data_IF_679829684261
#
_entry.id   IF_679829684261
#
_cell.length_a   1.000
_cell.length_b   1.000
_cell.length_c   1.000
_cell.angle_alpha   90.00
_cell.angle_beta   90.00
_cell.angle_gamma   90.00
#
_symmetry.space_group_name_H-M   'P 1'
#
loop_
_entity.id
_entity.type
_entity.pdbx_description
1 polymer ?
#
# COMPACT_ATOMS: atom_id res chain seq x y z
N UNK A 1 7.00 24.00 -9.33
CA UNK A 1 7.66 23.07 -9.56
C UNK A 1 9.48 22.76 -9.87
N UNK A 2 9.44 21.52 -9.04
CA UNK A 2 10.53 20.71 -9.09
C UNK A 2 11.30 19.97 -10.46
N UNK A 3 12.24 20.55 -10.56
CA UNK A 3 13.01 19.52 -11.91
C UNK A 3 12.57 17.93 -11.81
N UNK A 4 13.09 17.41 -10.52
CA UNK A 4 12.53 16.15 -10.43
C UNK A 4 11.37 15.53 -10.43
N UNK A 5 10.38 16.35 -10.63
CA UNK A 5 8.90 16.34 -10.52
C UNK A 5 8.63 15.95 -12.13
N UNK A 6 9.05 17.11 -12.58
CA UNK A 6 8.51 17.41 -14.27
C UNK A 6 9.50 15.84 -14.97
N UNK A 7 10.61 15.53 -14.49
CA UNK A 7 11.16 14.47 -15.02
C UNK A 7 10.58 13.15 -14.88
N UNK A 8 10.39 12.90 -13.96
CA UNK A 8 9.02 11.95 -13.83
C UNK A 8 8.26 11.78 -14.12
N UNK A 9 7.22 13.21 -14.38
CA UNK A 9 5.81 13.47 -15.11
C UNK A 9 6.46 13.18 -16.44
N UNK A 10 7.27 13.29 -17.24
CA UNK A 10 7.79 13.15 -18.65
C UNK A 10 8.18 11.56 -18.89
N UNK A 11 8.21 10.76 -17.76
CA UNK A 11 8.89 9.21 -17.99
C UNK A 11 7.37 8.46 -18.14
N UNK A 12 7.25 8.46 -19.41
CA UNK A 12 6.09 7.81 -19.92
C UNK A 12 5.88 6.14 -19.68
N UNK A 13 6.42 5.44 -18.64
CA UNK A 13 6.55 4.27 -18.10
C UNK A 13 6.10 3.86 -16.27
N UNK A 14 5.71 3.09 -16.78
CA UNK A 14 5.38 2.45 -14.53
C UNK A 14 6.46 2.36 -14.04
N UNK A 15 7.57 3.12 -14.33
CA UNK A 15 8.87 3.09 -13.30
C UNK A 15 8.20 3.42 -11.94
N UNK A 16 8.68 2.43 -11.18
CA UNK A 16 8.37 2.73 -9.70
C UNK A 16 8.86 3.89 -9.63
N UNK A 17 8.53 5.28 -8.46
CA UNK A 17 9.03 6.19 -7.62
C UNK A 17 10.32 5.89 -7.00
N UNK A 18 10.35 4.72 -6.87
CA UNK A 18 11.97 4.08 -6.06
C UNK A 18 12.73 3.98 -7.08
N UNK A 19 12.90 3.24 -7.83
CA UNK A 19 13.95 2.89 -9.07
C UNK A 19 14.15 4.64 -9.37
N UNK A 20 13.42 5.69 -9.62
CA UNK A 20 13.78 6.93 -9.89
C UNK A 20 14.32 7.62 -9.33
N UNK A 21 13.67 7.23 -7.81
CA UNK A 21 14.88 8.58 -6.83
C UNK A 21 16.10 7.66 -6.13
N UNK A 22 16.01 6.32 -6.48
CA UNK A 22 17.72 5.89 -6.61
C UNK A 22 18.59 5.95 -7.31
N UNK A 23 18.13 6.30 -8.65
CA UNK A 23 19.37 6.94 -9.42
C UNK A 23 19.69 8.32 -9.62
N UNK A 24 18.35 9.20 -8.75
CA UNK A 24 18.83 10.65 -8.29
C UNK A 24 19.79 10.33 -7.96
N UNK A 25 19.55 9.38 -6.42
CA UNK A 25 20.36 9.71 -5.14
C UNK A 25 21.71 9.36 -5.30
N UNK A 26 21.88 8.38 -5.89
CA UNK A 26 22.99 7.69 -6.58
C UNK A 26 23.90 8.36 -7.33
N UNK A 27 23.15 8.96 -8.41
CA UNK A 27 24.24 10.02 -9.14
C UNK A 27 24.36 11.10 -8.22
N UNK A 28 23.63 12.17 -7.17
CA UNK A 28 24.04 13.12 -6.22
C UNK A 28 25.32 12.03 -5.81
N UNK A 29 25.31 11.18 -4.93
CA UNK A 29 26.09 10.48 -3.94
C UNK A 29 27.53 10.39 -4.59
N UNK A 30 27.43 10.08 -6.12
CA UNK A 30 28.61 9.89 -7.15
C UNK A 30 29.31 11.20 -7.51
N UNK A 31 28.98 12.35 -7.46
CA UNK A 31 29.12 14.00 -7.92
C UNK A 31 30.10 14.48 -6.31
N UNK A 32 29.12 13.83 -5.09
CA UNK A 32 29.11 14.38 -4.17
C UNK A 32 29.55 13.58 -2.66
N UNK A 33 31.36 13.03 -3.43
CA UNK A 33 31.24 11.55 -2.34
C UNK A 33 31.55 12.17 -0.61
N UNK A 34 32.09 13.03 -0.57
CA UNK A 34 32.21 13.97 0.74
C UNK A 34 30.68 13.87 1.62
N UNK A 35 29.74 14.14 0.81
CA UNK A 35 28.34 14.02 1.91
C UNK A 35 28.38 12.76 1.29
N UNK A 36 28.17 11.76 1.09
CA UNK A 36 27.75 9.92 1.17
C UNK A 36 28.98 9.74 2.19
N UNK A 37 30.26 9.95 2.85
CA UNK A 37 31.00 9.96 3.51
C UNK A 37 30.75 10.05 5.19
N UNK A 38 30.45 11.91 5.22
CA UNK A 38 29.68 12.23 6.39
C UNK A 38 28.21 11.66 6.54
N UNK A 39 27.66 11.21 5.93
CA UNK A 39 26.23 10.20 6.03
C UNK A 39 26.47 9.15 6.45
N UNK A 40 27.10 8.81 6.25
CA UNK A 40 27.69 6.87 6.37
C UNK A 40 28.25 7.28 7.82
N UNK A 41 29.39 8.01 8.27
CA UNK A 41 30.02 8.34 9.30
C UNK A 41 28.95 8.70 10.66
N UNK A 42 27.96 9.35 9.99
CA UNK A 42 26.89 10.60 11.15
C UNK A 42 26.06 8.96 11.50
N UNK A 43 25.82 7.82 10.97
CA UNK A 43 25.29 6.85 10.97
C UNK A 43 25.81 6.02 11.83
N UNK A 44 27.33 6.37 11.80
CA UNK A 44 28.54 4.81 12.68
C UNK A 44 28.59 3.90 11.78
N UNK A 45 27.97 4.07 10.29
CA UNK A 45 28.39 3.11 9.21
C UNK A 45 29.63 2.70 9.11
N UNK A 46 30.75 3.46 8.93
CA UNK A 46 32.01 3.63 8.89
C UNK A 46 32.73 4.32 9.14
N UNK A 47 33.66 4.23 9.74
CA UNK A 47 35.06 4.62 10.73
C UNK A 47 36.18 5.52 9.95
N UNK A 48 36.40 4.70 8.52
CA UNK A 48 37.75 5.21 8.49
C UNK A 48 37.33 6.28 7.35
N UNK A 49 38.27 7.27 7.31
CA UNK A 49 38.29 8.70 6.63
C UNK A 49 38.95 8.39 5.30
N UNK A 50 39.97 7.67 5.16
CA UNK A 50 41.23 7.22 4.07
C UNK A 50 40.51 6.39 2.69
N UNK A 51 39.41 6.40 1.97
CA UNK A 51 38.76 5.70 1.33
C UNK A 51 39.61 6.36 0.08
N UNK A 52 40.64 5.74 -0.92
CA UNK A 52 41.23 6.54 -2.11
C UNK A 52 40.64 6.26 -3.57
N UNK A 53 39.44 5.67 -3.25
CA UNK A 53 38.50 5.17 -4.70
C UNK A 53 37.20 4.85 -3.46
N UNK A 54 35.44 5.93 -4.42
CA UNK A 54 34.85 5.33 -4.42
C UNK A 54 33.57 5.42 -5.53
N UNK A 55 33.14 3.90 -5.87
CA UNK A 55 32.23 4.16 -6.44
C UNK A 55 30.66 3.31 -6.40
N UNK A 56 29.90 4.00 -6.74
CA UNK A 56 28.31 3.73 -6.41
C UNK A 56 27.83 3.26 -7.79
N UNK A 57 26.99 2.06 -8.13
CA UNK A 57 26.40 1.47 -9.19
C UNK A 57 24.72 1.03 -8.45
N UNK A 58 24.16 1.39 -9.58
CA UNK A 58 22.62 0.85 -9.46
C UNK A 58 22.00 -0.15 -9.51
N UNK A 59 21.07 -0.66 -9.61
CA UNK A 59 20.25 -2.01 -10.14
C UNK A 59 20.57 -2.79 -10.26
N UNK A 60 21.46 -3.65 -9.58
CA UNK A 60 22.61 -4.25 -9.80
C UNK A 60 22.28 -5.92 -9.95
N UNK A 61 22.06 -6.72 -10.87
CA UNK A 61 21.70 -8.20 -10.81
C UNK A 61 22.84 -8.39 -10.27
N UNK A 62 22.29 -9.78 -9.86
CA UNK A 62 23.11 -10.53 -8.53
C UNK A 62 22.47 -11.67 -8.97
N UNK A 63 23.15 -12.96 -9.32
CA UNK A 63 22.30 -14.37 -9.50
C UNK A 63 22.40 -14.85 -7.95
N UNK A 64 21.19 -15.63 -7.96
CA UNK A 64 20.39 -15.91 -6.80
C UNK A 64 21.93 -17.61 -6.79
N UNK A 65 21.59 -17.56 -5.05
CA UNK A 65 22.34 -18.25 -4.57
C UNK A 65 22.00 -19.78 -5.01
N UNK A 66 22.69 -20.58 -4.72
CA UNK A 66 21.60 -22.23 -5.10
C UNK A 66 20.26 -22.45 -4.18
N UNK A 67 20.21 -22.19 -2.56
CA UNK A 67 18.90 -22.06 -1.95
C UNK A 67 18.03 -20.43 -2.37
N UNK A 68 18.09 -20.45 -3.38
CA UNK A 68 17.34 -18.77 -3.74
C UNK A 68 16.86 -19.05 -5.04
N UNK A 69 15.10 -19.20 -4.72
CA UNK A 69 14.12 -19.51 -6.50
C UNK A 69 14.88 -17.98 -7.31
N UNK A 70 15.10 -17.51 -7.27
CA UNK A 70 15.44 -16.45 -8.31
C UNK A 70 16.44 -15.25 -8.44
N UNK A 71 17.06 -14.74 -9.12
CA UNK A 71 17.98 -13.48 -8.93
C UNK A 71 18.02 -12.76 -8.23
N UNK A 72 18.70 -11.60 -7.80
CA UNK A 72 18.45 -10.90 -7.09
C UNK A 72 18.71 -8.95 -7.71
N UNK A 73 17.98 -7.97 -7.34
CA UNK A 73 18.37 -6.72 -7.70
C UNK A 73 18.45 -5.64 -7.05
N UNK A 74 19.89 -5.36 -6.50
CA UNK A 74 20.41 -4.14 -5.72
C UNK A 74 19.72 -2.61 -5.56
N UNK A 75 19.26 -2.01 -4.84
CA UNK A 75 18.69 -0.57 -5.67
C UNK A 75 20.07 -0.01 -5.69
N UNK A 76 21.02 0.40 -4.70
CA UNK A 76 22.43 0.61 -4.70
C UNK A 76 23.56 0.49 -4.17
N UNK A 77 24.33 -0.10 -4.77
CA UNK A 77 25.97 -0.46 -4.21
C UNK A 77 26.84 0.30 -3.96
N UNK A 78 26.98 0.13 -2.97
CA UNK A 78 28.65 1.39 -2.82
C UNK A 78 29.83 0.26 -2.41
N UNK A 79 31.14 0.63 -2.78
CA UNK A 79 32.64 0.07 -3.23
C UNK A 79 33.51 1.55 -2.65
N UNK A 80 33.77 1.54 -1.58
CA UNK A 80 34.71 2.11 -1.00
C UNK A 80 35.79 0.98 -0.56
N UNK A 81 37.18 1.78 -1.30
CA UNK A 81 38.51 1.21 -1.72
C UNK A 81 39.32 1.84 -0.85
N UNK A 82 40.02 1.17 0.40
CA UNK A 82 41.71 2.19 0.94
C UNK A 82 42.48 1.73 -0.14
N UNK A 83 42.41 1.19 -1.45
CA UNK A 83 43.66 0.22 -1.79
C UNK A 83 43.95 -1.22 -1.58
N UNK A 84 43.67 -1.59 -0.66
CA UNK A 84 43.98 -2.73 0.16
C UNK A 84 42.93 -3.74 0.51
N UNK A 85 42.20 -3.06 1.24
CA UNK A 85 40.66 -3.29 1.59
C UNK A 85 39.58 -2.43 1.23
N UNK A 86 38.39 -3.40 0.56
CA UNK A 86 37.06 -2.94 0.07
C UNK A 86 36.07 -3.44 0.98
N UNK A 87 35.00 -2.13 1.52
CA UNK A 87 34.20 -2.26 2.45
C UNK A 87 32.83 -2.32 0.99
N UNK A 88 32.14 -3.25 0.87
CA UNK A 88 31.05 -3.44 0.58
C UNK A 88 29.41 -2.51 0.78
N UNK A 89 29.15 -1.84 0.36
CA UNK A 89 27.45 -1.20 1.35
C UNK A 89 26.54 -1.72 -0.05
N UNK A 90 25.52 -2.50 -0.02
CA UNK A 90 24.30 -2.59 0.03
C UNK A 90 23.06 -1.37 0.22
N UNK A 91 22.68 -1.46 -0.11
CA UNK A 91 21.44 -0.31 -0.06
C UNK A 91 20.09 -0.63 -0.94
N UNK A 92 19.13 -1.11 0.36
CA UNK A 92 18.08 -1.26 -0.58
C UNK A 92 16.87 -0.12 0.02
N UNK A 93 16.39 0.45 -0.97
CA UNK A 93 15.34 1.76 -0.68
C UNK A 93 13.73 1.10 -1.11
N UNK A 94 12.92 1.34 -0.46
CA UNK A 94 12.02 1.49 -0.07
C UNK A 94 10.49 2.67 -0.02
N UNK A 95 9.82 3.44 -0.70
CA UNK A 95 8.89 4.39 -1.09
C UNK A 95 7.95 3.77 -0.98
N UNK A 96 6.66 3.70 -0.14
CA UNK A 96 5.54 3.18 -0.01
C UNK A 96 5.72 1.88 -0.91
N UNK A 97 6.12 1.11 -1.48
CA UNK A 97 6.24 -0.26 -1.75
C UNK A 97 6.72 -1.75 -0.41
N UNK A 98 6.16 -2.50 -0.13
CA UNK A 98 6.50 -3.59 0.89
C UNK A 98 7.81 -4.39 0.27
N UNK A 99 8.88 -4.82 1.14
CA UNK A 99 9.76 -5.28 0.76
C UNK A 99 9.58 -6.57 0.31
N UNK A 100 10.26 -7.72 -1.26
CA UNK A 100 9.50 -8.52 -1.63
C UNK A 100 10.14 -9.95 -0.51
N UNK A 101 9.49 -11.18 -0.87
CA UNK A 101 9.75 -12.27 0.27
C UNK A 101 11.28 -12.40 0.15
N UNK A 102 11.37 -12.46 1.48
CA UNK A 102 12.97 -13.11 2.57
C UNK A 102 13.93 -12.30 1.61
N UNK A 103 13.82 -10.84 1.33
CA UNK A 103 14.67 -10.16 0.11
C UNK A 103 15.75 -9.26 0.75
N UNK A 104 15.92 -8.97 2.37
CA UNK A 104 16.82 -8.46 2.89
C UNK A 104 17.82 -9.54 3.41
N UNK A 105 17.28 -10.79 3.67
CA UNK A 105 17.80 -11.68 3.97
C UNK A 105 18.87 -12.62 2.86
N UNK A 106 18.10 -12.63 1.15
CA UNK A 106 19.16 -13.19 0.60
C UNK A 106 19.71 -12.22 0.00
N UNK A 107 19.72 -11.16 0.52
CA UNK A 107 21.08 -9.91 0.00
C UNK A 107 22.03 -9.70 1.13
N UNK A 108 21.69 -10.41 1.98
CA UNK A 108 22.65 -10.65 3.96
C UNK A 108 23.51 -11.64 2.95
N UNK A 109 23.24 -12.54 2.57
CA UNK A 109 23.55 -14.24 1.80
C UNK A 109 24.64 -13.83 0.62
N UNK A 110 24.06 -12.81 0.11
CA UNK A 110 24.96 -12.47 -1.56
C UNK A 110 26.24 -11.72 -0.68
N UNK A 111 25.96 -10.92 -0.14
CA UNK A 111 26.87 -9.99 0.63
C UNK A 111 27.96 -10.75 1.12
N UNK A 112 27.63 -11.27 2.01
CA UNK A 112 28.45 -12.62 3.08
C UNK A 112 29.13 -13.41 2.21
N UNK A 113 29.32 -13.84 1.20
CA UNK A 113 30.00 -14.58 0.15
C UNK A 113 30.78 -13.43 -0.58
N UNK A 114 30.77 -12.43 -0.76
CA UNK A 114 31.71 -11.41 -1.50
C UNK A 114 33.07 -11.94 -1.22
N UNK A 115 33.94 -11.88 -1.72
CA UNK A 115 35.52 -12.45 -1.86
C UNK A 115 36.34 -10.90 -2.17
N UNK A 116 36.95 -10.99 -0.60
CA UNK A 116 38.36 -9.55 -0.80
C UNK A 116 37.66 -8.47 -0.35
N UNK A 117 36.56 -8.61 0.80
CA UNK A 117 35.85 -7.46 1.47
C UNK A 117 36.24 -7.49 2.66
N UNK A 118 36.20 -6.10 3.67
CA UNK A 118 36.92 -6.31 4.60
C UNK A 118 35.66 -6.18 5.23
N UNK A 119 34.70 -4.89 5.33
CA UNK A 119 33.18 -4.70 5.29
C UNK A 119 32.32 -4.86 5.10
N UNK A 120 31.38 -5.74 5.40
CA UNK A 120 30.05 -5.99 4.60
C UNK A 120 29.02 -5.48 5.42
N UNK A 121 27.92 -4.80 4.67
CA UNK A 121 27.31 -3.67 5.13
C UNK A 121 25.58 -4.17 4.46
N UNK A 122 24.60 -4.24 4.73
CA UNK A 122 23.45 -3.63 4.42
C UNK A 122 22.81 -2.93 4.99
N UNK A 123 22.60 -1.99 4.04
CA UNK A 123 21.48 -1.03 4.46
C UNK A 123 20.12 -0.43 4.30
N UNK A 124 18.79 -1.02 4.78
CA UNK A 124 17.65 -1.11 4.75
C UNK A 124 17.06 0.93 4.81
N UNK A 125 16.67 1.54 3.73
CA UNK A 125 15.85 2.92 4.12
C UNK A 125 14.74 2.88 3.39
N UNK A 126 13.79 3.59 3.99
CA UNK A 126 12.44 3.47 3.96
C UNK A 126 11.94 4.95 4.52
N UNK A 127 10.74 5.01 3.79
CA UNK A 127 9.63 6.20 3.95
C UNK A 127 8.98 6.32 4.93
N UNK A 128 8.48 4.98 5.15
CA UNK A 128 7.38 4.54 6.36
C UNK A 128 8.19 4.05 7.49
N UNK A 129 7.24 3.91 8.45
CA UNK A 129 8.02 2.88 9.74
C UNK A 129 7.44 1.69 9.65
N UNK A 130 8.27 0.89 8.90
CA UNK A 130 8.67 -0.21 8.67
C UNK A 130 9.91 -1.15 9.30
N UNK A 131 9.81 -0.97 10.74
CA UNK A 131 10.96 -2.13 11.37
C UNK A 131 10.84 -3.43 11.22
N UNK A 132 12.08 -3.82 11.18
CA UNK A 132 12.37 -4.74 10.99
C UNK A 132 13.28 -5.76 12.25
N UNK A 133 12.88 -6.65 11.91
CA UNK A 133 13.13 -7.86 12.91
C UNK A 133 14.67 -8.42 12.09
N UNK A 134 15.83 -7.78 12.67
CA UNK A 134 17.26 -8.15 12.39
C UNK A 134 17.30 -10.17 12.41
N UNK A 135 16.86 -10.76 13.23
CA UNK A 135 16.86 -12.17 13.57
C UNK A 135 16.43 -12.83 12.14
N UNK A 136 15.67 -12.13 11.67
CA UNK A 136 15.44 -13.18 10.31
C UNK A 136 16.19 -12.38 8.82
N UNK A 137 16.54 -10.97 9.41
CA UNK A 137 17.40 -11.02 8.48
C UNK A 137 18.68 -11.86 8.39
N UNK A 138 19.65 -11.25 9.32
CA UNK A 138 20.93 -12.36 10.10
C UNK A 138 20.76 -13.62 10.90
N UNK A 139 20.85 -14.71 9.98
CA UNK A 139 20.21 -15.71 10.82
C UNK A 139 21.89 -16.02 11.71
N UNK A 140 22.17 -16.98 12.37
CA UNK A 140 23.40 -16.56 13.17
C UNK A 140 24.68 -16.88 12.68
N UNK A 141 24.53 -17.77 11.43
CA UNK A 141 25.45 -18.31 10.36
C UNK A 141 26.29 -16.50 9.72
N UNK A 142 25.15 -15.28 9.55
CA UNK A 142 25.38 -14.08 9.05
C UNK A 142 25.78 -12.77 9.86
N UNK A 143 25.41 -13.40 11.35
CA UNK A 143 25.42 -12.21 12.43
C UNK A 143 26.70 -12.08 12.53
N UNK A 144 27.95 -12.47 12.33
CA UNK A 144 29.48 -12.41 12.40
C UNK A 144 30.63 -11.87 11.22
N UNK A 145 29.27 -11.75 10.00
CA UNK A 145 29.74 -11.35 8.72
C UNK A 145 29.23 -10.38 7.95
N UNK A 146 27.97 -9.88 8.43
CA UNK A 146 27.48 -8.88 7.79
C UNK A 146 26.65 -8.05 9.18
N UNK A 147 26.84 -6.38 8.63
CA UNK A 147 26.13 -5.48 9.50
C UNK A 147 25.04 -5.14 8.72
N UNK A 148 24.13 -5.08 9.79
CA UNK A 148 22.70 -4.85 9.33
C UNK A 148 22.48 -3.27 9.97
N UNK A 149 22.07 -2.31 8.74
CA UNK A 149 21.20 -0.45 9.53
C UNK A 149 19.88 -0.31 8.49
N UNK A 150 19.46 -0.25 9.73
CA UNK A 150 18.01 0.32 9.42
C UNK A 150 17.92 1.61 9.42
N UNK A 151 17.34 2.20 8.31
CA UNK A 151 17.49 3.91 7.63
C UNK A 151 16.32 4.35 8.11
N UNK A 152 15.66 5.89 7.75
CA UNK A 152 14.87 6.40 7.12
C UNK A 152 14.94 7.34 6.07
N UNK A 153 14.41 7.69 5.24
CA UNK A 153 14.93 8.81 3.71
C UNK A 153 14.44 9.90 4.72
N UNK A 154 13.74 10.28 6.10
CA UNK A 154 13.66 11.49 6.91
C UNK A 154 15.05 11.79 7.46
N UNK A 155 16.12 11.02 7.37
CA UNK A 155 17.39 10.65 7.75
C UNK A 155 18.45 11.60 7.48
N UNK A 156 18.40 10.98 6.18
CA UNK A 156 19.02 11.70 5.08
C UNK A 156 18.62 13.03 4.41
N UNK A 157 17.48 12.97 4.66
CA UNK A 157 16.74 14.27 4.47
C UNK A 157 17.37 15.35 5.26
N UNK A 158 17.80 15.44 6.67
CA UNK A 158 17.88 16.36 8.02
C UNK A 158 19.21 16.61 7.93
N UNK A 159 20.52 15.22 7.00
CA UNK A 159 21.83 15.68 6.89
C UNK A 159 21.96 16.55 5.54
N UNK A 160 21.22 16.48 4.49
CA UNK A 160 21.24 16.60 3.37
C UNK A 160 20.69 18.24 3.08
N UNK A 161 20.13 18.89 4.19
CA UNK A 161 19.55 20.03 4.36
C UNK A 161 20.78 21.28 4.67
N UNK A 162 22.01 20.51 5.44
CA UNK A 162 22.82 21.15 5.60
C UNK A 162 23.48 21.61 4.31
N UNK A 163 23.40 20.99 2.87
CA UNK A 163 24.10 21.17 1.87
C UNK A 163 23.06 22.28 0.83
N UNK A 164 22.12 22.97 1.23
CA UNK A 164 21.71 23.72 0.41
C UNK A 164 22.01 24.72 -0.63
N UNK A 165 23.62 24.68 -0.44
CA UNK A 165 23.89 25.26 -1.39
C UNK A 165 24.03 24.95 -2.87
N UNK A 166 23.99 23.74 -2.96
CA UNK A 166 24.28 22.69 -4.14
C UNK A 166 22.82 22.60 -4.67
N UNK A 167 22.87 22.53 -6.36
CA UNK A 167 21.44 23.01 -6.55
C UNK A 167 21.01 21.52 -6.42
N UNK A 168 21.73 20.46 -7.25
CA UNK A 168 21.21 18.92 -7.16
C UNK A 168 20.11 18.73 -5.56
N UNK A 169 21.05 19.06 -4.40
CA UNK A 169 20.75 18.68 -3.08
C UNK A 169 19.34 19.49 -2.59
N UNK A 170 18.92 20.93 -3.32
CA UNK A 170 18.27 21.82 -3.33
C UNK A 170 16.88 20.88 -3.69
N UNK A 171 16.83 20.59 -5.06
CA UNK A 171 15.75 19.54 -6.10
C UNK A 171 15.57 18.54 -5.20
N UNK A 172 16.46 17.52 -4.57
CA UNK A 172 16.30 16.40 -4.00
C UNK A 172 15.68 17.01 -2.61
N UNK A 173 15.78 17.72 -2.02
CA UNK A 173 15.16 17.81 -0.98
C UNK A 173 13.27 18.82 -1.27
N UNK A 174 13.27 19.19 -2.09
CA UNK A 174 12.40 19.69 -2.80
C UNK A 174 11.38 17.95 -3.17
N UNK A 175 11.87 17.47 -3.83
CA UNK A 175 11.57 15.55 -4.34
C UNK A 175 10.63 15.33 -2.95
N UNK A 176 11.81 15.12 -2.23
CA UNK A 176 11.12 14.37 -0.94
C UNK A 176 10.38 15.08 0.15
N UNK A 177 10.67 15.88 0.01
CA UNK A 177 9.65 16.97 0.38
C UNK A 177 7.75 16.64 0.40
N UNK A 178 7.54 16.52 -1.16
CA UNK A 178 6.59 16.39 -1.83
C UNK A 178 6.17 14.78 -1.93
N UNK A 179 7.05 13.86 -1.91
CA UNK A 179 7.04 12.63 -1.47
C UNK A 179 6.51 12.08 -0.11
N UNK A 180 7.06 13.18 1.07
CA UNK A 180 6.21 12.52 2.39
C UNK A 180 7.84 11.70 2.94
N UNK A 181 8.91 11.90 1.92
CA UNK A 181 10.12 11.81 2.43
C UNK A 181 11.27 12.50 3.55
N UNK A 182 10.38 13.78 3.90
CA UNK A 182 11.10 14.84 4.98
C UNK A 182 10.19 14.81 5.82
N UNK A 183 9.54 13.95 6.44
CA UNK A 183 8.78 13.80 8.08
C UNK A 183 9.51 13.69 9.08
N UNK A 184 9.75 14.12 9.42
CA UNK A 184 9.92 14.54 11.23
C UNK A 184 9.48 13.45 12.16
N UNK A 185 10.33 13.15 13.01
CA UNK A 185 9.70 12.42 14.12
C UNK A 185 8.93 13.14 14.95
N UNK A 186 8.21 14.24 14.39
CA UNK A 186 7.31 15.25 15.38
C UNK A 186 5.94 15.23 14.43
N UNK A 187 5.06 15.39 15.40
CA UNK A 187 3.32 15.65 14.95
C UNK A 187 3.09 17.16 14.45
N UNK A 188 2.79 16.86 12.96
CA UNK A 188 2.16 18.25 12.83
C UNK A 188 0.86 18.74 13.48
N UNK A 189 0.29 20.04 13.08
CA UNK A 189 -1.33 20.60 13.64
C UNK A 189 -1.97 19.32 13.15
N UNK A 190 -1.64 19.04 11.61
CA UNK A 190 -2.60 18.29 11.04
C UNK A 190 -3.37 16.82 11.73
N UNK A 191 -2.25 15.94 11.96
CA UNK A 191 -2.02 15.15 12.58
C UNK A 191 -2.76 15.02 14.06
N UNK A 192 -2.02 16.41 14.91
CA UNK A 192 -2.96 16.58 15.81
C UNK A 192 -4.53 16.70 15.79
N UNK A 193 -4.91 17.31 14.90
CA UNK A 193 -6.40 17.57 14.41
C UNK A 193 -6.79 16.16 14.12
N UNK A 194 -6.39 15.53 13.52
CA UNK A 194 -6.54 14.10 13.13
C UNK A 194 -6.97 13.14 14.14
N UNK A 195 -5.38 13.00 15.35
CA UNK A 195 -5.55 12.31 16.27
C UNK A 195 -7.20 12.57 17.13
N UNK A 196 -7.44 13.97 17.25
CA UNK A 196 -8.77 14.46 18.33
C UNK A 196 -9.78 14.51 17.50
N UNK A 197 -9.74 14.33 16.32
CA UNK A 197 -11.04 14.12 15.31
C UNK A 197 -11.61 12.76 15.05
N UNK A 198 -10.60 11.97 15.13
CA UNK A 198 -10.41 11.16 14.96
C UNK A 198 -12.11 9.66 15.29
N UNK A 199 -12.21 9.93 16.58
CA UNK A 199 -13.36 9.35 17.28
C UNK A 199 -14.31 9.53 16.66
N UNK A 200 -14.48 11.02 16.82
CA UNK A 200 -15.72 11.66 16.12
C UNK A 200 -15.90 11.54 15.06
N UNK A 201 -14.80 11.45 13.86
CA UNK A 201 -15.63 10.93 12.34
C UNK A 201 -15.70 9.21 12.33
N UNK A 202 -15.11 9.21 13.10
CA UNK A 202 -15.12 7.05 13.10
C UNK A 202 -17.06 7.14 13.70
N UNK A 203 -17.46 7.95 14.87
CA UNK A 203 -18.54 7.86 15.32
C UNK A 203 -19.69 7.96 13.94
N UNK A 204 -19.23 9.05 13.26
CA UNK A 204 -20.47 9.76 12.42
C UNK A 204 -20.42 8.77 11.19
N UNK A 205 -19.19 7.64 10.77
CA UNK A 205 -19.83 6.79 10.19
C UNK A 205 -20.00 5.61 10.35
N UNK A 206 -20.02 5.23 11.63
CA UNK A 206 -20.72 4.05 12.29
C UNK A 206 -22.44 4.48 12.53
N UNK A 207 -22.71 6.23 12.58
CA UNK A 207 -23.85 6.72 12.96
C UNK A 207 -24.97 6.54 11.60
N UNK A 208 -23.92 6.18 10.09
CA UNK A 208 -24.33 6.37 8.94
C UNK A 208 -24.63 4.62 8.74
N UNK A 209 -24.36 3.80 9.35
CA UNK A 209 -24.28 2.50 9.58
C UNK A 209 -25.01 2.09 10.63
N UNK A 210 -26.04 2.45 10.82
CA UNK A 210 -26.39 2.39 11.90
C UNK A 210 -27.67 0.86 12.07
N UNK A 211 -28.28 0.81 13.14
CA UNK A 211 -29.51 -0.67 12.91
C UNK A 211 -30.19 0.08 11.89
N UNK A 212 -31.08 0.52 11.54
CA UNK A 212 -32.13 0.28 10.36
C UNK A 212 -31.33 0.27 9.01
N UNK A 213 -30.04 0.73 8.78
CA UNK A 213 -28.93 0.70 7.36
C UNK A 213 -28.83 -1.11 7.90
N UNK A 214 -28.38 -1.26 8.81
CA UNK A 214 -27.77 -2.99 9.18
C UNK A 214 -28.92 -3.80 8.84
N UNK A 215 -29.68 -3.55 9.91
CA UNK A 215 -31.35 -4.28 9.45
C UNK A 215 -31.85 -4.85 8.62
N UNK A 216 -31.83 -3.66 7.45
CA UNK A 216 -31.82 -3.97 5.98
C UNK A 216 -30.87 -4.86 5.48
N UNK A 217 -29.76 -4.45 5.63
CA UNK A 217 -28.75 -5.52 5.03
C UNK A 217 -29.08 -6.84 5.58
N UNK A 218 -28.76 -7.06 6.44
CA UNK A 218 -29.25 -8.27 7.00
C UNK A 218 -30.32 -9.12 6.54
N UNK A 219 -31.42 -8.52 6.53
CA UNK A 219 -32.49 -9.01 5.68
C UNK A 219 -32.41 -9.37 4.43
N UNK A 220 -31.25 -8.41 3.71
CA UNK A 220 -31.02 -8.61 2.61
C UNK A 220 -30.34 -9.68 1.72
N UNK A 221 -29.61 -9.90 2.91
CA UNK A 221 -27.93 -10.32 2.00
C UNK A 221 -27.63 -11.99 3.58
N UNK A 222 -27.88 -11.68 4.79
CA UNK A 222 -27.56 -12.68 6.16
C UNK A 222 -27.28 -12.00 6.81
N UNK A 223 -26.02 -12.39 7.60
CA UNK A 223 -25.25 -12.39 9.10
C UNK A 223 -24.39 -10.72 8.87
N UNK A 224 -24.40 -10.40 9.57
CA UNK A 224 -23.94 -8.71 9.59
C UNK A 224 -22.24 -8.72 10.08
N UNK A 225 -21.37 -8.70 9.51
CA UNK A 225 -20.14 -8.47 10.33
C UNK A 225 -19.52 -6.87 10.82
N UNK A 226 -19.26 -6.49 11.00
CA UNK A 226 -19.05 -5.04 11.90
C UNK A 226 -18.35 -4.81 13.31
N UNK A 227 -17.91 -3.28 13.53
CA UNK A 227 -17.40 -3.27 14.55
C UNK A 227 -15.80 -3.23 14.55
N UNK A 228 -15.06 -4.21 14.90
CA UNK A 228 -13.34 -4.65 15.22
C UNK A 228 -12.99 -4.95 14.01
N UNK A 229 -13.96 -5.18 13.27
CA UNK A 229 -14.03 -6.16 11.69
C UNK A 229 -13.66 -4.95 10.76
N UNK A 230 -14.57 -3.91 10.93
CA UNK A 230 -14.93 -3.15 10.03
C UNK A 230 -13.43 -2.28 10.06
N UNK A 231 -13.36 -1.86 11.35
CA UNK A 231 -11.93 -1.59 11.78
C UNK A 231 -10.42 -1.75 11.32
N UNK A 232 -10.38 -3.19 11.33
CA UNK A 232 -9.37 -4.14 10.70
C UNK A 232 -9.77 -3.62 9.27
N UNK A 233 -10.61 -3.54 8.46
CA UNK A 233 -11.01 -3.13 7.29
C UNK A 233 -10.17 -1.96 6.62
N UNK A 234 -10.32 -0.72 7.71
CA UNK A 234 -10.08 0.31 7.43
C UNK A 234 -8.36 0.58 7.17
N UNK A 235 -7.80 -0.24 9.03
CA UNK A 235 -6.42 -0.32 8.60
C UNK A 235 -5.43 -0.71 7.52
N UNK A 236 -6.30 -2.11 6.87
CA UNK A 236 -5.37 -3.03 5.63
C UNK A 236 -5.96 -2.92 4.54
N UNK A 237 -7.05 -2.13 4.18
CA UNK A 237 -7.85 -2.17 2.96
C UNK A 237 -8.51 -0.57 2.62
N UNK A 238 -8.32 0.02 3.47
CA UNK A 238 -8.59 1.58 3.24
C UNK A 238 -10.32 1.87 3.10
N UNK A 239 -10.98 0.81 4.08
CA UNK A 239 -12.46 0.91 3.65
C UNK A 239 -12.97 0.61 5.19
N UNK A 240 -14.04 1.37 5.40
CA UNK A 240 -14.88 1.12 6.95
C UNK A 240 -16.48 0.85 6.24
N UNK A 241 -16.73 -0.69 6.41
CA UNK A 241 -17.40 -1.16 5.80
C UNK A 241 -18.65 -2.25 7.41
N UNK A 242 -19.30 -2.14 7.04
CA UNK A 242 -20.44 -3.95 7.16
C UNK A 242 -20.39 -4.78 6.34
N UNK A 243 -20.17 -6.20 6.43
CA UNK A 243 -20.44 -6.79 5.31
C UNK A 243 -20.68 -8.30 5.83
N UNK A 244 -21.30 -9.13 4.60
CA UNK A 244 -21.08 -10.62 4.94
C UNK A 244 -20.37 -11.73 3.82
N UNK A 245 -20.31 -12.75 4.27
CA UNK A 245 -19.79 -13.89 3.82
C UNK A 245 -20.71 -14.70 3.09
N UNK A 246 -20.88 -15.21 2.01
CA UNK A 246 -21.65 -15.96 0.99
C UNK A 246 -20.47 -17.61 1.03
N UNK A 247 -19.06 -17.54 0.67
CA UNK A 247 -18.91 -18.71 0.37
C UNK A 247 -17.39 -18.79 1.25
N UNK A 248 -17.03 -18.69 2.87
CA UNK A 248 -16.18 -18.41 3.33
C UNK A 248 -15.33 -16.91 3.08
N UNK A 249 -14.06 -17.00 2.82
CA UNK A 249 -13.48 -15.73 2.41
C UNK A 249 -13.90 -14.86 1.08
N UNK A 250 -13.86 -16.01 0.15
CA UNK A 250 -13.67 -15.86 -0.93
C UNK A 250 -15.19 -15.15 -2.15
N UNK A 251 -15.77 -14.97 -1.70
CA UNK A 251 -17.37 -14.25 -2.12
C UNK A 251 -17.88 -13.37 -1.10
N UNK A 252 -18.42 -12.43 -1.16
CA UNK A 252 -18.81 -11.63 -0.44
C UNK A 252 -18.99 -10.25 -0.25
N UNK A 253 -20.17 -9.46 0.10
CA UNK A 253 -20.57 -8.09 0.05
C UNK A 253 -20.30 -7.20 0.72
N UNK A 254 -20.16 -6.41 1.15
CA UNK A 254 -19.85 -5.02 1.76
C UNK A 254 -20.46 -3.62 1.72
N UNK A 255 -21.08 -3.07 2.45
CA UNK A 255 -21.57 -1.70 2.29
C UNK A 255 -20.66 -0.63 3.16
N UNK A 256 -20.32 0.40 2.85
CA UNK A 256 -20.00 1.62 3.60
C UNK A 256 -18.94 2.37 2.60
N UNK A 257 -17.69 2.61 3.48
CA UNK A 257 -17.28 3.81 3.23
C UNK A 257 -15.67 2.73 2.41
N UNK A 258 -15.50 3.24 1.23
CA UNK A 258 -14.17 3.37 0.39
C UNK A 258 -13.23 3.77 -0.01
N UNK A 259 -11.61 3.99 -0.32
CA UNK A 259 -10.68 4.36 -0.23
C UNK A 259 -10.72 5.27 0.37
N UNK A 260 -10.66 5.32 1.99
CA UNK A 260 -10.79 6.09 3.01
C UNK A 260 -9.41 7.19 3.38
N UNK A 261 -8.12 6.39 2.81
CA UNK A 261 -6.94 6.77 2.63
C UNK A 261 -5.98 6.86 1.13
N UNK A 262 -6.68 7.83 0.16
CA UNK A 262 -6.32 7.52 -0.82
C UNK A 262 -5.07 8.33 -1.00
N UNK A 263 -4.39 8.21 -2.41
CA UNK A 263 -2.67 8.66 -2.37
C UNK A 263 -2.51 9.85 -2.73
N UNK A 264 -3.91 10.27 -3.61
CA UNK A 264 -4.07 12.01 -3.59
C UNK A 264 -4.83 12.91 -2.56
N UNK A 265 -4.51 13.79 -1.61
CA UNK A 265 -5.18 14.37 -1.02
C UNK A 265 -6.79 15.24 -1.56
N UNK A 266 -6.84 15.04 -3.44
CA UNK A 266 -7.57 15.96 -3.78
C UNK A 266 -8.88 14.95 -4.14
N UNK A 267 -8.76 13.54 -3.89
CA UNK A 267 -9.64 12.54 -4.10
C UNK A 267 -10.72 12.72 -2.80
N UNK A 268 -12.03 12.38 -3.39
CA UNK A 268 -12.91 12.00 -2.00
C UNK A 268 -13.06 10.58 -2.22
N UNK A 269 -13.61 10.14 -0.77
CA UNK A 269 -13.67 8.73 -0.36
C UNK A 269 -15.18 8.14 -0.86
N UNK A 270 -15.48 6.92 -1.48
CA UNK A 270 -16.78 6.78 -2.25
C UNK A 270 -17.31 5.89 -0.73
N UNK A 271 -18.66 6.25 -1.55
CA UNK A 271 -19.90 5.81 -0.57
C UNK A 271 -20.67 4.22 -1.03
N UNK A 272 -21.10 3.45 -0.75
CA UNK A 272 -21.88 2.64 -1.24
C UNK A 272 -21.99 0.98 -1.15
N UNK A 273 -21.81 0.40 -1.88
CA UNK A 273 -22.05 -1.26 -1.71
C UNK A 273 -21.53 -2.04 -3.09
N UNK A 274 -20.36 -2.91 -2.80
CA UNK A 274 -19.46 -3.71 -3.31
C UNK A 274 -20.21 -5.35 -3.41
N UNK A 275 -19.83 -6.02 -4.35
CA UNK A 275 -19.75 -7.59 -4.43
C UNK A 275 -18.16 -7.61 -4.96
N UNK A 276 -17.33 -8.58 -4.47
CA UNK A 276 -16.30 -9.31 -4.35
C UNK A 276 -16.13 -10.56 -4.39
N UNK A 277 -15.21 -10.57 -5.60
CA UNK A 277 -14.85 -12.46 -5.56
C UNK A 277 -13.26 -12.61 -6.03
N UNK A 278 -12.75 -13.67 -4.97
CA UNK A 278 -11.15 -14.07 -4.86
C UNK A 278 -11.03 -14.71 -5.83
N UNK A 279 -9.48 -14.37 -6.57
CA UNK A 279 -8.45 -14.99 -7.35
C UNK A 279 -8.82 -16.99 -7.20
N UNK A 280 -8.68 -16.81 -5.90
CA UNK A 280 -8.51 -18.64 -5.92
C UNK A 280 -10.67 -19.37 -6.01
N UNK A 281 -11.19 -18.68 -5.64
CA UNK A 281 -12.62 -19.26 -5.66
C UNK A 281 -12.84 -20.02 -7.03
N UNK A 282 -13.49 -21.28 -6.63
CA UNK A 282 -13.77 -21.81 -7.76
C UNK A 282 -14.65 -21.36 -8.63
N UNK A 283 -15.32 -21.19 -8.11
CA UNK A 283 -16.76 -20.71 -8.87
C UNK A 283 -16.54 -18.99 -9.38
N UNK A 284 -15.00 -18.38 -9.19
CA UNK A 284 -15.04 -17.27 -9.84
C UNK A 284 -15.09 -17.02 -11.07
N UNK A 285 -15.26 -17.52 -12.31
CA UNK A 285 -15.53 -17.54 -13.68
C UNK A 285 -16.68 -16.92 -13.59
N UNK A 286 -17.79 -17.80 -13.14
CA UNK A 286 -19.56 -17.89 -13.00
C UNK A 286 -19.81 -16.75 -12.52
N UNK A 287 -19.08 -16.33 -11.37
CA UNK A 287 -19.45 -15.51 -10.71
C UNK A 287 -19.31 -13.82 -11.59
N UNK A 288 -17.89 -14.03 -12.10
CA UNK A 288 -17.39 -12.61 -13.09
C UNK A 288 -18.30 -12.69 -14.53
N UNK A 289 -18.74 -13.72 -14.53
CA UNK A 289 -20.04 -13.70 -16.23
C UNK A 289 -21.01 -13.18 -15.81
N UNK A 290 -21.79 -13.47 -14.64
CA UNK A 290 -22.62 -12.88 -14.00
C UNK A 290 -22.61 -10.88 -13.86
N UNK A 291 -21.24 -10.57 -13.52
CA UNK A 291 -21.28 -9.62 -12.87
C UNK A 291 -20.66 -9.06 -14.27
N UNK A 292 -20.00 -9.52 -15.33
CA UNK A 292 -20.07 -8.89 -16.75
C UNK A 292 -21.55 -8.31 -17.73
N UNK A 293 -22.24 -9.31 -17.35
CA UNK A 293 -23.78 -9.29 -17.34
C UNK A 293 -24.48 -7.94 -17.02
N UNK A 294 -24.04 -8.01 -15.78
CA UNK A 294 -24.74 -6.93 -14.86
C UNK A 294 -24.26 -5.61 -15.54
N UNK A 295 -22.87 -5.34 -15.75
CA UNK A 295 -22.16 -4.07 -16.19
C UNK A 295 -23.13 -4.04 -17.73
N UNK A 296 -23.41 -4.75 -18.64
CA UNK A 296 -23.53 -4.73 -19.98
C UNK A 296 -24.80 -4.16 -19.76
N UNK A 297 -25.73 -4.44 -19.20
CA UNK A 297 -27.43 -4.29 -18.82
C UNK A 297 -27.32 -2.84 -18.19
N UNK A 298 -26.64 -2.77 -17.59
CA UNK A 298 -26.70 -1.31 -16.28
C UNK A 298 -25.04 -0.83 -16.53
N UNK A 299 -24.63 -0.10 -17.80
CA UNK A 299 -23.24 -0.05 -17.81
C UNK A 299 -23.06 1.93 -16.82
N UNK A 300 -24.26 2.74 -16.30
CA UNK A 300 -23.60 4.13 -16.05
C UNK A 300 -24.21 3.44 -14.43
N UNK A 301 -24.83 2.31 -13.97
CA UNK A 301 -24.91 2.31 -12.81
C UNK A 301 -23.96 1.19 -11.84
N UNK A 302 -23.47 0.12 -12.80
CA UNK A 302 -22.72 -0.41 -11.82
C UNK A 302 -21.27 -0.69 -12.45
N UNK A 303 -20.09 0.10 -11.46
CA UNK A 303 -18.70 0.17 -11.77
C UNK A 303 -17.73 -0.99 -11.57
N UNK A 304 -16.87 -1.70 -12.54
CA UNK A 304 -15.99 -2.61 -12.52
C UNK A 304 -14.96 -2.33 -11.88
N UNK A 305 -14.70 -3.09 -10.87
CA UNK A 305 -13.33 -3.65 -10.79
C UNK A 305 -12.29 -4.89 -11.21
N UNK A 306 -11.28 -5.06 -11.97
CA UNK A 306 -10.49 -5.92 -12.48
C UNK A 306 -11.18 -7.06 -12.75
N UNK A 307 -12.24 -7.05 -13.34
CA UNK A 307 -13.02 -8.37 -13.92
C UNK A 307 -12.25 -9.38 -15.02
N UNK A 308 -11.19 -8.71 -15.45
CA UNK A 308 -10.07 -9.43 -16.42
C UNK A 308 -8.71 -9.76 -15.83
N UNK A 309 -8.27 -9.19 -14.46
CA UNK A 309 -7.02 -9.29 -14.71
C UNK A 309 -6.82 -10.12 -13.83
N UNK A 310 -5.73 -11.25 -13.57
CA UNK A 310 -5.80 -12.15 -12.92
C UNK A 310 -4.11 -11.84 -12.35
N UNK A 311 -3.88 -12.70 -11.17
CA UNK A 311 -4.57 -13.14 -10.03
C UNK A 311 -5.11 -12.18 -9.37
N UNK A 312 -5.67 -10.68 -9.41
CA UNK A 312 -6.51 -10.35 -8.35
C UNK A 312 -7.67 -10.47 -7.94
N UNK A 313 -8.28 -9.65 -6.98
CA UNK A 313 -9.55 -9.86 -6.74
C UNK A 313 -10.52 -9.32 -7.68
N UNK A 314 -11.74 -9.37 -8.02
CA UNK A 314 -12.08 -8.78 -8.86
C UNK A 314 -13.78 -8.91 -8.33
N UNK A 315 -14.54 -7.41 -8.69
CA UNK A 315 -15.61 -6.74 -8.43
C UNK A 315 -16.64 -5.92 -8.56
N UNK A 316 -17.69 -5.65 -8.35
CA UNK A 316 -18.61 -4.90 -8.81
C UNK A 316 -18.77 -4.05 -7.91
N UNK A 317 -19.17 -2.48 -8.27
CA UNK A 317 -19.64 -1.53 -7.39
C UNK A 317 -21.04 -0.88 -7.63
N UNK A 318 -21.64 -0.91 -6.58
CA UNK A 318 -22.55 0.45 -6.76
C UNK A 318 -22.75 1.97 -5.20
N UNK A 319 -21.62 2.88 -6.00
CA UNK A 319 -20.86 3.52 -5.40
C UNK A 319 -21.23 5.59 -6.04
N UNK A 320 -21.27 5.91 -5.21
CA UNK A 320 -21.10 7.83 -5.22
C UNK A 320 -20.13 8.13 -4.44
N UNK A 321 -19.40 9.48 -4.76
CA UNK A 321 -18.30 10.09 -4.10
C UNK A 321 -18.87 10.67 -3.16
N UNK A 322 -18.26 10.57 -2.13
CA UNK A 322 -18.31 11.57 -0.64
C UNK A 322 -18.47 12.73 -0.58
N UNK A 323 -18.09 13.32 -2.14
CA UNK A 323 -18.21 15.05 -2.81
C UNK A 323 -19.17 15.44 -2.79
N UNK A 324 -20.58 14.56 -3.61
CA UNK A 324 -22.01 14.37 -3.45
C UNK A 324 -22.42 14.77 -2.51
N UNK A 325 -22.11 14.06 -1.13
CA UNK A 325 -23.01 14.42 -0.27
C UNK A 325 -22.49 15.79 0.99
N UNK A 326 -21.34 16.59 0.80
CA UNK A 326 -20.67 17.57 1.23
C UNK A 326 -22.11 18.99 1.19
N UNK A 327 -22.62 19.23 0.05
CA UNK A 327 -23.17 20.35 -0.15
C UNK A 327 -24.57 19.96 0.56
N UNK A 328 -24.85 18.56 1.29
CA UNK A 328 -26.47 18.16 1.67
C UNK A 328 -26.44 19.12 3.13
N UNK A 329 -27.43 19.31 3.56
CA UNK A 329 -28.10 20.31 4.86
C UNK A 329 -27.76 18.77 5.64
N UNK A 330 -28.26 17.73 5.50
CA UNK A 330 -28.11 16.98 6.58
C UNK A 330 -27.38 15.44 6.02
N UNK A 331 -26.37 15.77 5.98
CA UNK A 331 -25.57 14.81 5.35
C UNK A 331 -25.84 13.67 5.99
N UNK A 332 -25.82 13.36 7.42
CA UNK A 332 -25.85 12.03 7.89
C UNK A 332 -27.14 11.38 7.36
N UNK A 333 -28.41 11.72 7.35
CA UNK A 333 -29.58 11.73 6.42
C UNK A 333 -29.63 11.20 5.12
N UNK A 334 -28.56 11.97 4.37
CA UNK A 334 -28.58 11.60 2.90
C UNK A 334 -27.69 10.62 2.63
N UNK A 335 -26.39 9.84 3.26
CA UNK A 335 -25.36 9.41 3.30
C UNK A 335 -26.28 7.75 3.96
N UNK A 336 -27.21 7.87 4.71
CA UNK A 336 -28.17 6.72 5.32
C UNK A 336 -29.18 6.31 4.08
N UNK A 337 -30.21 7.29 3.39
CA UNK A 337 -30.64 7.34 2.45
C UNK A 337 -30.34 6.00 1.53
N UNK A 338 -29.38 6.83 0.96
CA UNK A 338 -28.20 6.38 -0.12
C UNK A 338 -27.67 5.07 0.39
N UNK A 339 -27.36 4.76 1.81
CA UNK A 339 -26.86 2.98 1.89
C UNK A 339 -28.26 1.98 1.66
N UNK A 340 -29.23 2.76 2.09
CA UNK A 340 -30.59 1.68 1.86
C UNK A 340 -31.09 1.82 0.21
N UNK A 341 -30.65 2.62 -0.55
CA UNK A 341 -30.96 2.41 -1.67
C UNK A 341 -29.74 1.57 -2.60
N UNK A 342 -28.87 1.69 -1.98
CA UNK A 342 -27.81 0.99 -2.63
C UNK A 342 -27.57 -0.94 -2.09
N UNK A 343 -28.13 -1.22 -0.85
CA UNK A 343 -28.94 -2.19 -0.56
C UNK A 343 -30.15 -2.84 -1.92
N UNK A 344 -31.18 -2.04 -2.33
CA UNK A 344 -31.91 -2.24 -2.65
C UNK A 344 -31.78 -2.34 -4.30
N UNK A 345 -30.24 -2.02 -4.59
CA UNK A 345 -29.94 -1.87 -5.92
C UNK A 345 -28.96 -3.33 -6.20
N UNK A 346 -28.45 -3.96 -4.96
CA UNK A 346 -27.63 -5.08 -5.14
C UNK A 346 -28.64 -6.04 -5.41
N UNK A 347 -29.99 -6.18 -4.40
CA UNK A 347 -30.76 -7.29 -4.35
C UNK A 347 -31.41 -7.19 -5.65
N UNK A 348 -31.52 -6.16 -6.57
CA UNK A 348 -32.46 -6.28 -7.69
C UNK A 348 -31.36 -6.90 -8.42
N UNK A 349 -30.08 -7.15 -8.84
CA UNK A 349 -29.12 -7.87 -9.38
C UNK A 349 -29.10 -9.56 -8.92
N UNK A 350 -29.40 -9.79 -7.50
CA UNK A 350 -29.25 -11.14 -6.84
C UNK A 350 -30.07 -12.15 -8.24
N UNK A 351 -31.11 -11.72 -8.31
CA UNK A 351 -31.73 -12.88 -10.23
C UNK A 351 -30.33 -13.38 -11.15
N UNK A 352 -29.34 -12.72 -11.17
CA UNK A 352 -27.57 -12.40 -12.07
C UNK A 352 -27.57 -13.65 -11.56
N UNK A 353 -27.32 -14.08 -10.20
CA UNK A 353 -26.48 -15.26 -9.52
C UNK A 353 -27.03 -16.44 -9.56
N UNK A 354 -26.82 -17.35 -10.15
CA UNK A 354 -26.84 -18.64 -9.69
C UNK A 354 -25.92 -19.65 -8.40
N UNK A 355 -26.40 -18.50 -7.27
CA UNK A 355 -25.59 -19.13 -6.16
C UNK A 355 -26.93 -18.67 -5.27
N UNK A 356 -26.57 -19.57 -4.29
CA UNK A 356 -27.93 -19.44 -2.42
C UNK A 356 -26.94 -18.10 -2.19
N UNK A 357 -27.97 -17.11 -1.90
CA UNK A 357 -27.76 -15.83 -1.17
C UNK A 357 -28.17 -16.41 0.09
N UNK A 358 -27.52 -15.87 1.28
CA UNK A 358 -27.67 -16.42 2.70
C UNK A 358 -29.24 -15.31 3.05
N UNK A 359 -29.11 -14.16 2.71
CA UNK A 359 -30.88 -13.33 3.21
C UNK A 359 -31.72 -13.68 3.14
N UNK A 360 -32.35 -14.46 2.07
CA UNK A 360 -33.89 -14.95 1.85
C UNK A 360 -34.14 -15.95 2.99
N UNK A 361 -34.76 -14.76 3.50
CA UNK A 361 -36.04 -15.55 4.58
C UNK A 361 -37.37 -15.33 3.42
N UNK A 362 -37.78 -16.58 3.38
CA UNK A 362 -38.92 -17.26 2.87
C UNK A 362 -39.93 -16.41 3.02
N UNK A 363 -40.53 -15.56 2.20
CA UNK A 363 -41.71 -14.94 2.75
C UNK A 363 -42.93 -15.14 0.94
N UNK A 364 -43.71 -15.55 1.21
CA UNK A 364 -44.77 -15.77 0.31
C UNK A 364 -44.50 -17.38 -0.57
N UNK A 365 -44.35 -18.25 0.67
CA UNK A 365 -45.99 -19.55 -0.46
C UNK A 365 -46.74 -19.28 0.62
N UNK A 366 -47.49 -19.34 1.42
CA UNK A 366 -48.46 -19.28 2.30
C UNK A 366 -49.88 -19.38 1.74
N UNK A 367 -50.62 -20.06 1.24
CA UNK A 367 -52.03 -19.60 0.36
C UNK A 367 -52.04 -19.40 -0.82
N UNK A 368 -51.83 -20.39 -1.75
CA UNK A 368 -53.32 -20.81 -2.31
C UNK A 368 -52.76 -22.13 -3.15
N UNK A 369 -53.70 -23.03 -2.85
CA UNK A 369 -53.51 -24.59 -3.30
C UNK A 369 -53.63 -25.73 -2.53
N UNK A 370 -55.31 -25.67 -1.78
CA UNK A 370 -55.88 -26.70 -1.27
C UNK A 370 -57.17 -26.56 -1.57
N UNK A 371 -57.33 -26.35 -2.58
CA UNK A 371 -59.39 -26.53 -2.98
C UNK A 371 -59.21 -27.02 -4.81
N UNK A 372 -58.79 -28.51 -4.79
CA UNK A 372 -60.12 -29.51 -5.46
C UNK A 372 -59.42 -30.70 -5.03
#
# INVERSE_FOLDING_TARGET
>A
MSLFSNLLNLHSANKPLEDFFTEIVAYFLSLNKKILLDWLKHHSIISDDNYSSIKISTQQAHKGLETHTEDSKLDIVVELSTGINTDVIFIESKIGSTEGWRQLEKYAEILSNLPNVKNRILIYITRDYDPKDETKILPLNLYSKVSFYQLRWHQFYNQLQKHTTDILAKEILIFMRRNQMSYTNQFSSVDLLTMVNFNKTLNLMESTLNDEVQEKFRLAFGGVIKGAASRTQWKWHSRYIIYTRFSGENFWCGLGYFNLNPDNLTEYPYLGICLEVSPGFEKRQKIIESMKKIINDKPDIWIPESLTILPTWSAIFYRKSLQQFLSKENQLSAIKDFFLESIEELKKIQPYFDFPWKGVSIEAITEADKEE
#
